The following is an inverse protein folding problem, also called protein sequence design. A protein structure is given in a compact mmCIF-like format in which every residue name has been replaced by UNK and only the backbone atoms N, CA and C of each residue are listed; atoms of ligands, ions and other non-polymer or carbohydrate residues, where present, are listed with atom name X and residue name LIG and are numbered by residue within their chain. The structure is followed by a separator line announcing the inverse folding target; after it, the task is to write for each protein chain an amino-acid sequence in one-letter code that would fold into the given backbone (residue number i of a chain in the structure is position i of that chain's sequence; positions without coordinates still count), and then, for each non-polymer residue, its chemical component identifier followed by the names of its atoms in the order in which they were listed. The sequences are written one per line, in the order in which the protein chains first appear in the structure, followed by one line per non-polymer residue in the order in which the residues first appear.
data_IF_589325173091
#
_entry.id   IF_589325173091
#
_cell.length_a   1.000
_cell.length_b   1.000
_cell.length_c   1.000
_cell.angle_alpha   90.00
_cell.angle_beta   90.00
_cell.angle_gamma   90.00
#
_symmetry.space_group_name_H-M   'P 1'
#
loop_
_entity.id
_entity.type
_entity.pdbx_description
1 polymer ?
#
# COMPACT_ATOMS: atom_id res chain seq x y z
N UNK A 1 26.61 -5.36 -0.07
CA UNK A 1 25.55 -5.66 -1.41
C UNK A 1 23.99 -4.51 -0.88
N UNK A 2 24.34 -3.61 -1.97
CA UNK A 2 22.91 -2.87 -1.34
C UNK A 2 21.82 -3.77 -1.86
N UNK A 3 21.02 -3.80 -0.72
CA UNK A 3 19.31 -4.60 -0.86
C UNK A 3 18.74 -3.67 -2.04
N UNK A 4 18.23 -4.37 -2.74
CA UNK A 4 17.17 -3.52 -3.93
C UNK A 4 16.43 -2.90 -2.67
N UNK A 5 15.94 -1.83 -2.93
CA UNK A 5 15.33 -0.51 -2.22
C UNK A 5 13.55 -0.71 -2.35
N UNK A 6 13.74 -1.74 -3.87
CA UNK A 6 12.02 -1.55 -4.49
C UNK A 6 11.16 -2.75 -3.89
N UNK A 7 11.83 -3.84 -3.80
CA UNK A 7 10.79 -4.93 -2.86
C UNK A 7 10.34 -4.33 -1.48
N UNK A 8 11.35 -3.72 -0.71
CA UNK A 8 10.94 -3.39 0.20
C UNK A 8 9.79 -2.05 0.16
N UNK A 9 9.93 -1.14 -0.92
CA UNK A 9 8.94 -0.22 -0.86
C UNK A 9 7.76 -0.92 -1.48
N UNK A 10 7.61 -1.84 -2.52
CA UNK A 10 6.57 -2.82 -2.91
C UNK A 10 5.67 -3.64 -1.77
N UNK A 11 6.60 -4.24 -0.78
CA UNK A 11 5.90 -4.70 0.81
C UNK A 11 5.39 -3.39 1.42
N UNK A 12 5.72 -2.59 1.71
CA UNK A 12 5.50 -1.08 2.37
C UNK A 12 4.25 -0.71 2.02
N UNK A 13 4.41 -0.84 0.60
CA UNK A 13 3.05 0.04 -0.37
C UNK A 13 1.69 -1.13 0.15
N UNK A 14 1.77 -2.22 0.40
CA UNK A 14 0.73 -3.28 0.60
C UNK A 14 0.40 -2.88 2.24
N UNK A 15 1.47 -2.99 2.76
CA UNK A 15 1.49 -2.70 4.56
C UNK A 15 0.43 -1.14 4.54
N UNK A 16 1.19 -0.50 3.85
CA UNK A 16 0.56 0.68 3.85
C UNK A 16 -0.79 0.94 3.41
N UNK A 17 -1.30 -0.16 2.44
CA UNK A 17 -2.81 0.09 2.06
C UNK A 17 -3.76 -0.66 3.19
N UNK A 18 -2.92 -1.42 3.55
CA UNK A 18 -3.63 -2.59 4.85
C UNK A 18 -4.18 -2.01 5.95
N UNK A 19 -3.74 -1.11 6.15
CA UNK A 19 -3.97 -0.24 7.31
C UNK A 19 -4.19 1.38 7.15
N UNK A 20 -4.54 1.67 5.97
CA UNK A 20 -4.74 3.36 5.31
C UNK A 20 -6.21 3.28 5.90
N UNK A 21 -7.12 2.80 6.09
CA UNK A 21 -8.70 3.03 6.76
C UNK A 21 -8.68 2.46 8.60
N UNK A 22 -7.76 2.34 8.72
CA UNK A 22 -7.58 1.75 10.12
C UNK A 22 -7.95 0.29 10.95
N UNK A 23 -8.79 -0.34 9.31
CA UNK A 23 -8.91 -1.50 10.19
C UNK A 23 -7.64 -2.83 9.72
N UNK A 24 -7.37 -3.99 9.52
CA UNK A 24 -6.92 -4.78 9.27
C UNK A 24 -7.88 -6.36 8.80
N UNK A 25 -7.94 -6.80 7.52
CA UNK A 25 -8.10 -7.79 7.45
C UNK A 25 -7.54 -9.07 7.63
N UNK A 26 -8.16 -10.07 7.53
CA UNK A 26 -7.34 -11.25 7.20
C UNK A 26 -6.93 -11.28 6.05
N UNK A 27 -7.64 -11.45 5.18
CA UNK A 27 -7.76 -11.57 3.22
C UNK A 27 -6.51 -10.55 2.91
N UNK A 28 -6.40 -9.38 3.74
CA UNK A 28 -5.21 -8.35 3.01
C UNK A 28 -3.88 -9.04 3.46
N UNK A 29 -4.44 -9.09 4.60
CA UNK A 29 -2.95 -10.20 5.84
C UNK A 29 -2.43 -11.46 4.25
N UNK A 30 -3.77 -12.36 3.55
CA UNK A 30 -3.41 -13.20 2.81
C UNK A 30 -3.05 -12.85 1.86
N UNK A 31 -3.67 -11.85 1.32
CA UNK A 31 -2.87 -11.27 0.02
C UNK A 31 -1.04 -11.15 -0.13
N UNK A 32 -0.87 -9.86 1.29
CA UNK A 32 0.54 -9.83 0.89
C UNK A 32 1.06 -11.37 1.04
N UNK A 33 0.67 -12.31 2.21
CA UNK A 33 2.02 -13.44 1.97
C UNK A 33 2.06 -13.61 0.81
N UNK A 34 1.03 -14.21 -0.08
CA UNK A 34 1.02 -14.96 -1.33
C UNK A 34 1.40 -14.26 -2.42
N UNK A 35 2.01 -12.40 -2.12
CA UNK A 35 1.97 -12.03 -3.47
C UNK A 35 3.96 -12.33 -2.85
N UNK A 36 4.10 -12.48 -1.89
CA UNK A 36 5.23 -12.89 -1.57
C UNK A 36 6.29 -14.20 -1.89
N UNK A 37 4.61 -15.13 -1.72
CA UNK A 37 5.46 -16.57 -1.84
C UNK A 37 5.26 -17.16 -3.47
N UNK A 38 4.18 -16.39 -3.95
CA UNK A 38 3.69 -17.07 -5.63
C UNK A 38 4.85 -16.04 -6.74
N UNK A 39 4.43 -15.00 -6.45
CA UNK A 39 5.45 -14.09 -7.56
C UNK A 39 6.82 -13.34 -6.81
N UNK A 40 6.85 -13.85 -5.82
CA UNK A 40 8.40 -13.49 -5.34
C UNK A 40 8.93 -12.28 -5.44
N UNK A 41 7.49 -10.97 -5.15
CA UNK A 41 7.48 -9.65 -5.75
C UNK A 41 8.62 -8.88 -4.49
N UNK A 42 8.53 -9.33 -3.14
CA UNK A 42 9.44 -8.44 -2.21
C UNK A 42 10.63 -9.70 -2.37
N UNK A 43 11.25 -10.40 -2.84
CA UNK A 43 12.62 -10.68 -3.27
C UNK A 43 12.32 -11.26 -1.73
N UNK A 44 13.81 -11.32 -1.05
CA UNK A 44 14.83 -11.90 0.13
C UNK A 44 13.79 -11.24 1.09
N UNK A 45 12.86 -10.98 1.36
CA UNK A 45 12.66 -10.10 2.35
C UNK A 45 11.87 -11.19 3.52
N UNK A 46 12.21 -11.33 4.75
CA UNK A 46 11.34 -12.10 5.70
C UNK A 46 10.09 -11.29 6.13
N UNK A 47 9.14 -11.46 5.27
CA UNK A 47 7.86 -10.87 4.96
C UNK A 47 7.23 -10.82 6.51
N UNK A 48 6.94 -11.21 7.39
CA UNK A 48 6.01 -11.58 8.52
C UNK A 48 6.96 -10.43 9.30
N UNK A 49 8.64 -10.69 9.91
CA UNK A 49 9.10 -9.95 10.91
C UNK A 49 8.83 -8.80 10.11
N UNK A 50 9.09 -8.02 8.74
CA UNK A 50 8.83 -6.65 8.06
C UNK A 50 7.78 -6.22 8.52
N UNK A 51 6.46 -6.55 8.53
CA UNK A 51 5.32 -6.66 8.91
C UNK A 51 4.90 -6.20 10.43
N UNK A 52 6.04 -7.23 11.13
CA UNK A 52 6.13 -6.72 13.01
C UNK A 52 6.42 -5.58 12.72
N UNK A 53 7.87 -5.29 12.08
CA UNK A 53 8.21 -3.97 12.21
C UNK A 53 7.65 -2.79 11.72
N UNK A 54 6.39 -3.24 11.09
CA UNK A 54 6.22 -1.77 10.38
C UNK A 54 4.68 -2.05 11.00
N UNK A 55 4.20 -2.55 11.64
CA UNK A 55 3.14 -2.82 12.90
C UNK A 55 3.93 -2.03 13.95
N UNK A 56 5.22 -2.27 14.52
CA UNK A 56 5.47 -1.12 15.40
C UNK A 56 5.69 -0.02 15.30
N UNK A 57 5.78 0.28 13.92
CA UNK A 57 6.10 2.04 13.26
C UNK A 57 5.21 2.27 13.61
N UNK A 58 4.37 2.09 12.84
CA UNK A 58 2.46 2.99 12.79
C UNK A 58 2.02 2.99 13.98
N UNK A 59 1.99 2.34 14.95
CA UNK A 59 1.47 2.42 16.55
C UNK A 59 2.31 3.36 17.37
N UNK A 60 3.87 3.78 16.98
CA UNK A 60 4.61 4.60 17.61
C UNK A 60 3.87 6.04 16.65
N UNK A 61 4.02 6.18 15.58
CA UNK A 61 3.79 7.04 14.74
C UNK A 61 2.23 7.60 14.11
N UNK A 62 1.70 6.91 14.43
CA UNK A 62 0.18 7.34 12.97
C UNK A 62 0.55 7.37 11.99
N UNK A 63 -0.21 8.37 11.49
CA UNK A 63 -0.52 8.83 10.04
C UNK A 63 0.59 9.47 10.13
N UNK A 64 1.71 9.58 10.49
CA UNK A 64 3.33 10.14 10.29
C UNK A 64 4.06 9.30 9.34
N UNK A 65 3.61 7.76 9.63
CA UNK A 65 3.84 6.49 9.25
C UNK A 65 3.54 6.68 7.42
N UNK A 66 2.25 6.67 7.04
CA UNK A 66 1.83 6.97 6.12
C UNK A 66 1.91 8.05 5.27
N UNK A 67 2.32 9.13 5.41
CA UNK A 67 3.44 10.66 4.96
C UNK A 67 4.63 10.47 4.91
N UNK A 68 4.95 9.51 5.32
CA UNK A 68 6.37 9.21 5.42
C UNK A 68 6.92 7.78 4.25
N UNK A 69 5.75 7.08 3.70
CA UNK A 69 5.61 6.42 2.72
C UNK A 69 5.62 6.90 1.60
N UNK A 70 4.65 8.01 1.26
CA UNK A 70 4.51 8.77 0.13
C UNK A 70 6.00 9.60 -0.61
N UNK A 71 6.42 10.27 0.93
CA UNK A 71 7.48 11.37 0.80
C UNK A 71 8.71 10.31 0.03
N UNK A 72 8.88 8.65 0.45
CA UNK A 72 9.93 7.87 -0.44
C UNK A 72 9.52 7.69 -1.43
N UNK A 73 8.12 7.24 -1.54
CA UNK A 73 7.78 7.02 -3.28
C UNK A 73 8.04 8.18 -4.33
N UNK A 74 7.34 9.41 -3.88
CA UNK A 74 7.90 10.37 -4.52
C UNK A 74 9.03 11.05 -4.80
N UNK A 75 10.64 10.45 -3.61
CA UNK A 75 11.52 10.81 -4.21
C UNK A 75 12.41 9.41 -4.86
N UNK A 76 11.57 8.27 -5.18
CA UNK A 76 11.91 7.31 -5.17
C UNK A 76 12.36 7.21 -7.14
N UNK A 77 13.56 6.96 -7.99
CA UNK A 77 13.41 7.15 -9.08
C UNK A 77 12.96 5.61 -9.51
N UNK A 78 11.58 5.73 -10.14
CA UNK A 78 10.80 4.46 -10.36
C UNK A 78 10.84 4.63 -12.03
N UNK A 79 11.19 2.97 -12.61
CA UNK A 79 10.60 3.25 -13.52
C UNK A 79 9.07 2.89 -14.05
N UNK A 80 8.71 3.18 -15.28
CA UNK A 80 7.01 3.17 -15.28
C UNK A 80 6.75 1.66 -14.95
N UNK A 81 7.47 0.92 -15.52
CA UNK A 81 7.09 -0.61 -14.74
C UNK A 81 6.87 -0.69 -13.00
N UNK A 82 7.66 -0.32 -12.40
CA UNK A 82 7.90 -0.34 -11.16
C UNK A 82 6.72 0.69 -10.72
N UNK A 83 6.38 1.76 -11.22
CA UNK A 83 5.48 2.56 -10.77
C UNK A 83 3.51 1.76 -10.73
N UNK A 84 3.77 0.89 -11.98
CA UNK A 84 3.20 -0.24 -12.31
C UNK A 84 2.81 -0.92 -10.94
N UNK A 85 3.73 -1.64 -10.99
CA UNK A 85 4.00 -2.94 -9.71
C UNK A 85 3.45 -2.13 -8.41
N UNK A 86 3.57 -0.72 -8.14
CA UNK A 86 3.10 -0.49 -6.98
C UNK A 86 1.93 0.12 -6.82
N UNK A 87 0.96 0.32 -8.28
CA UNK A 87 -0.50 0.35 -8.25
C UNK A 87 -1.24 -1.11 -8.28
N UNK A 88 -0.51 -2.53 -8.99
CA UNK A 88 -0.53 -3.48 -8.45
C UNK A 88 -0.48 -4.30 -7.07
N UNK A 89 0.48 -3.76 -6.06
CA UNK A 89 0.02 -4.31 -5.00
C UNK A 89 -1.02 -3.21 -4.52
N UNK A 90 -0.83 -1.91 -4.15
CA UNK A 90 -2.29 -1.45 -3.92
C UNK A 90 -3.58 -2.25 -4.18
N UNK A 91 -3.76 -2.41 -5.45
CA UNK A 91 -5.10 -2.88 -6.14
C UNK A 91 -5.41 -4.55 -5.84
N UNK A 92 -4.25 -5.17 -5.36
CA UNK A 92 -3.71 -6.78 -4.50
C UNK A 92 -4.81 -6.32 -3.12
N UNK A 93 -4.13 -5.54 -2.81
CA UNK A 93 -4.45 -5.18 -1.04
C UNK A 93 -5.96 -5.04 -0.62
N UNK A 94 -6.32 -3.76 -1.68
CA UNK A 94 -7.88 -3.15 -1.33
C UNK A 94 -9.14 -3.92 -2.20
N UNK A 95 -8.78 -4.77 -3.06
CA UNK A 95 -9.83 -6.06 -3.41
C UNK A 95 -9.80 -7.47 -2.70
N UNK A 96 -8.63 -7.64 -1.75
CA UNK A 96 -8.16 -8.63 -1.27
C UNK A 96 -9.79 -9.29 -0.50
N UNK A 97 -10.81 -8.56 0.26
CA UNK A 97 -11.61 -8.54 1.34
C UNK A 97 -12.91 -8.32 0.30
N UNK A 98 -13.34 -7.94 -1.02
CA UNK A 98 -14.01 -7.63 -1.74
C UNK A 98 -14.88 -6.45 -1.06
N UNK A 99 -14.22 -5.49 -0.04
CA UNK A 99 -14.84 -4.51 0.55
C UNK A 99 -14.23 -2.98 0.17
N UNK A 100 -14.01 -2.38 -1.09
CA UNK A 100 -13.43 -1.42 -1.22
C UNK A 100 -14.04 -0.20 -0.76
N UNK A 101 -12.97 0.86 0.31
CA UNK A 101 -13.44 1.59 1.24
C UNK A 101 -13.12 3.08 0.55
N UNK A 102 -14.07 3.83 1.24
CA UNK A 102 -13.36 5.47 0.40
C UNK A 102 -12.28 5.96 0.94
N UNK A 103 -11.24 5.57 1.96
CA UNK A 103 -10.35 5.81 2.56
C UNK A 103 -9.29 5.28 1.88
N UNK A 104 -9.12 3.75 1.21
CA UNK A 104 -8.45 3.27 0.66
C UNK A 104 -8.28 4.05 -1.01
N UNK A 105 -9.74 4.07 -1.82
CA UNK A 105 -9.77 5.22 -2.83
C UNK A 105 -8.89 6.63 -2.70
N UNK A 106 -9.15 7.10 -1.90
CA UNK A 106 -8.20 8.54 -1.40
C UNK A 106 -7.00 7.93 -1.64
N UNK A 107 -6.64 7.11 -0.59
CA UNK A 107 -5.15 6.78 -0.42
C UNK A 107 -4.70 6.23 -1.38
N UNK A 108 -5.34 5.88 -2.59
CA UNK A 108 -4.56 4.77 -3.88
C UNK A 108 -4.39 6.79 -4.72
N UNK A 109 -5.40 7.33 -4.77
CA UNK A 109 -5.89 9.27 -5.48
C UNK A 109 -4.13 9.46 -5.02
N UNK A 110 -3.85 9.67 -3.76
CA UNK A 110 -2.67 10.29 -3.11
C UNK A 110 -1.17 9.72 -3.76
N UNK A 111 -1.57 8.54 -3.96
CA UNK A 111 -0.48 7.54 -4.26
C UNK A 111 -0.32 8.24 -6.19
N UNK A 112 -1.48 7.97 -6.48
CA UNK A 112 -1.55 8.11 -8.13
C UNK A 112 -0.58 10.13 -8.23
N UNK A 113 -0.85 10.72 -7.52
CA UNK A 113 -0.01 11.95 -7.38
C UNK A 113 1.39 11.71 -7.51
N UNK A 114 1.70 10.97 -6.94
CA UNK A 114 2.93 10.40 -6.78
C UNK A 114 4.07 10.18 -7.93
N UNK A 115 3.13 9.72 -8.75
CA UNK A 115 3.63 8.91 -10.01
C UNK A 115 3.93 9.75 -11.38
N UNK A 116 4.68 9.45 -12.37
CA UNK A 116 4.70 10.05 -13.50
C UNK A 116 4.08 9.11 -14.50
N UNK A 117 3.27 8.86 -14.62
CA UNK A 117 2.61 7.50 -15.55
C UNK A 117 1.47 7.98 -15.61
N UNK A 118 0.85 7.76 -17.00
CA UNK A 118 -0.50 8.88 -17.66
C UNK A 118 -1.55 7.67 -17.07
N UNK A 119 -2.99 8.44 -16.97
CA UNK A 119 -4.36 7.75 -16.48
C UNK A 119 -4.28 6.66 -17.67
N UNK A 120 -4.01 6.54 -19.18
CA UNK A 120 -4.36 5.99 -20.11
C UNK A 120 -3.51 4.69 -20.01
N UNK A 121 -2.35 4.63 -19.47
CA UNK A 121 -1.39 3.77 -18.93
C UNK A 121 -2.19 2.57 -18.32
N UNK A 122 -2.15 3.39 -16.76
CA UNK A 122 -2.95 2.88 -15.79
C UNK A 122 -3.95 2.42 -15.85
N UNK A 123 -5.28 2.56 -16.55
CA UNK A 123 -6.36 2.03 -17.16
C UNK A 123 -6.35 1.09 -18.34
N UNK A 124 -5.49 0.98 -18.72
CA UNK A 124 -5.09 -0.15 -19.85
C UNK A 124 -4.78 -1.20 -18.96
N UNK A 125 -4.16 -1.45 -17.70
CA UNK A 125 -3.11 -2.23 -16.99
C UNK A 125 -4.41 -2.63 -15.98
N UNK A 126 -5.22 -1.73 -15.12
CA UNK A 126 -6.05 -1.85 -14.72
C UNK A 126 -7.80 -0.99 -14.59
N UNK A 127 -8.01 -2.00 -15.83
CA UNK A 127 -9.77 -1.02 -16.14
C UNK A 127 -10.75 -1.10 -15.06
N UNK A 128 -10.30 -1.96 -13.74
CA UNK A 128 -11.13 -1.59 -12.79
C UNK A 128 -11.21 -0.42 -12.02
N UNK A 129 -10.19 0.17 -11.71
CA UNK A 129 -9.97 1.50 -11.56
C UNK A 129 -10.58 2.76 -11.71
N UNK A 130 -11.46 2.19 -13.00
CA UNK A 130 -12.14 2.82 -14.04
C UNK A 130 -13.26 3.29 -13.39
N UNK A 131 -13.61 2.70 -12.70
CA UNK A 131 -14.93 2.43 -11.90
C UNK A 131 -15.12 3.55 -10.35
N UNK A 132 -14.05 2.97 -10.06
CA UNK A 132 -13.76 3.27 -8.13
C UNK A 132 -12.95 4.55 -8.20
N UNK A 133 -11.43 4.81 -8.54
CA UNK A 133 -10.59 5.48 -8.34
C UNK A 133 -10.18 6.21 -9.84
N UNK A 134 -11.12 6.58 -10.61
CA UNK A 134 -10.58 7.77 -11.57
C UNK A 134 -11.61 8.48 -12.15
N UNK A 135 -11.86 9.84 -11.14
CA UNK A 135 -12.18 10.98 -11.57
C UNK A 135 -11.61 11.47 -13.05
N UNK A 136 -12.27 12.61 -13.57
CA UNK A 136 -11.71 13.68 -14.30
C UNK A 136 -11.13 14.55 -13.20
N UNK A 137 -9.75 14.23 -12.49
CA UNK A 137 -9.29 15.26 -11.71
C UNK A 137 -8.48 15.73 -12.51
N UNK A 138 -8.08 17.11 -12.57
CA UNK A 138 -6.55 17.75 -13.09
C UNK A 138 -5.53 18.07 -11.76
N UNK A 139 -5.15 17.32 -11.94
CA UNK A 139 -4.18 17.51 -10.52
C UNK A 139 -2.69 18.19 -10.74
N UNK A 140 -3.70 19.61 -10.37
CA UNK A 140 -2.68 20.85 -10.06
C UNK A 140 -2.47 21.03 -8.66
N UNK A 141 -0.67 21.69 -8.67
CA UNK A 141 0.06 21.16 -7.42
C UNK A 141 -0.93 21.86 -6.27
N UNK A 142 -2.27 22.77 -6.36
CA UNK A 142 -2.91 23.55 -5.13
C UNK A 142 -4.16 21.99 -5.13
N UNK A 143 -4.61 21.20 -6.06
CA UNK A 143 -5.18 20.29 -6.09
C UNK A 143 -4.82 19.16 -4.94
N UNK A 144 -3.13 18.61 -5.66
CA UNK A 144 -2.83 17.67 -5.03
C UNK A 144 -2.50 18.06 -3.52
N UNK A 145 -1.83 19.28 -2.94
CA UNK A 145 -2.22 19.56 -1.86
C UNK A 145 -3.15 19.95 -1.00
N UNK A 146 -4.14 20.22 -1.42
CA UNK A 146 -5.48 20.06 -0.90
C UNK A 146 -5.50 18.91 -0.47
N UNK A 147 -6.01 17.63 -1.58
CA UNK A 147 -5.58 16.21 -1.17
C UNK A 147 -5.21 15.07 -0.35
N UNK A 148 -3.75 15.74 -0.60
CA UNK A 148 -3.35 15.11 0.73
C UNK A 148 -3.54 16.05 2.35
N UNK A 149 -3.40 17.09 2.36
CA UNK A 149 -4.07 17.66 3.79
C UNK A 149 -5.07 17.41 4.23
N UNK A 150 -6.11 17.01 3.08
CA UNK A 150 -7.47 16.31 3.26
C UNK A 150 -8.09 15.14 3.83
N UNK A 151 -6.66 14.11 3.18
CA UNK A 151 -7.07 12.41 3.94
C UNK A 151 -6.34 12.62 5.44
N UNK A 152 -5.46 13.45 5.50
CA UNK A 152 -4.62 13.34 6.51
C UNK A 152 -5.05 14.21 8.06
N UNK A 153 -5.87 15.22 7.53
CA UNK A 153 -6.53 15.70 8.64
C UNK A 153 -8.07 15.21 9.39
N UNK A 154 -7.48 15.39 10.91
CA UNK A 154 -7.94 14.43 11.79
C UNK A 154 -8.26 13.21 11.74
N UNK A 155 -7.42 12.75 10.86
CA UNK A 155 -7.86 11.25 11.00
C UNK A 155 -6.45 10.56 11.96
N UNK A 156 -7.24 9.80 12.57
CA UNK A 156 -6.81 9.24 14.16
C UNK A 156 -6.19 7.89 13.67
N UNK A 157 -5.11 7.28 13.51
CA UNK A 157 -5.26 6.06 13.55
C UNK A 157 -5.04 5.25 14.89
N UNK A 158 -5.94 3.65 14.74
CA UNK A 158 -5.83 3.34 15.61
C UNK A 158 -4.32 2.36 16.36
N UNK A 159 -4.71 1.86 17.52
CA UNK A 159 -3.48 1.23 17.89
C UNK A 159 -3.97 -0.29 17.47
N UNK A 160 -2.81 -0.62 16.42
CA UNK A 160 -2.81 -2.41 16.22
C UNK A 160 -2.46 -3.49 17.15
N UNK A 161 -3.83 -4.28 16.98
CA UNK A 161 -2.75 -5.27 18.14
C UNK A 161 -1.63 -6.01 17.09
N UNK A 162 -0.24 -6.13 17.28
CA UNK A 162 0.52 -7.36 16.71
C UNK A 162 -0.13 -8.78 16.42
N UNK A 163 -0.21 -9.14 17.55
CA UNK A 163 -1.10 -10.68 17.20
C UNK A 163 -1.93 -10.79 15.98
N UNK A 164 -3.17 -9.64 15.93
CA UNK A 164 -3.72 -10.20 14.87
C UNK A 164 -3.21 -10.74 13.43
N UNK A 165 -2.06 -10.14 13.30
CA UNK A 165 -1.05 -9.98 11.92
C UNK A 165 -0.07 -11.38 12.13
N UNK A 166 0.24 -11.27 13.48
CA UNK A 166 1.43 -12.83 13.63
C UNK A 166 0.76 -13.93 13.69
N UNK A 167 -0.26 -13.71 13.55
CA UNK A 167 -0.67 -15.04 14.18
C UNK A 167 -1.52 -15.81 13.33
N UNK A 168 -1.96 -14.61 11.56
CA UNK A 168 -2.01 -15.12 11.12
C UNK A 168 -0.84 -15.31 10.03
N UNK A 169 -0.13 -14.98 9.75
CA UNK A 169 1.31 -14.76 9.29
C UNK A 169 1.76 -16.02 9.35
N UNK A 170 1.98 -16.84 10.99
CA UNK A 170 3.01 -17.47 11.33
C UNK A 170 1.68 -19.22 11.08
N UNK A 171 0.27 -18.69 11.09
CA UNK A 171 -0.05 -20.17 10.45
C UNK A 171 -0.13 -20.42 8.60
N UNK A 172 -0.04 -19.40 8.23
CA UNK A 172 -0.26 -19.65 6.49
C UNK A 172 1.50 -19.82 6.28
N UNK A 173 2.64 -19.62 7.47
CA UNK A 173 3.91 -20.17 6.75
C UNK A 173 4.08 -21.89 7.51
N UNK A 174 2.67 -21.92 8.32
CA UNK A 174 3.05 -23.32 9.00
C UNK A 174 2.17 -24.39 7.79
N UNK A 175 1.14 -24.07 7.05
CA UNK A 175 0.16 -24.29 6.11
C UNK A 175 1.67 -25.50 4.84
N UNK A 176 2.94 -24.09 4.52
CA UNK A 176 3.81 -23.86 3.67
C UNK A 176 4.75 -24.97 3.82
N UNK A 177 5.04 -25.16 5.08
CA UNK A 177 6.35 -25.87 5.56
C UNK A 177 5.74 -27.47 5.27
#
# INVERSE_FOLDING_TARGET
MSKSTFPHLLLRTAFSFMTCDGHIDKKEIVSIMRMGQGNNIFGDITIDEELEVMLKKINLRGTEYLKDYFRKVSKSNLTEEQQLQLIQVAVDVIYADLEVREDEVKFLRVLRTMLDISDSIILTRFPQLAKDFMWDDNFTEAYVAQLHSNYFKNKEMPIFDVSDVMDITTDILKEIA
#
